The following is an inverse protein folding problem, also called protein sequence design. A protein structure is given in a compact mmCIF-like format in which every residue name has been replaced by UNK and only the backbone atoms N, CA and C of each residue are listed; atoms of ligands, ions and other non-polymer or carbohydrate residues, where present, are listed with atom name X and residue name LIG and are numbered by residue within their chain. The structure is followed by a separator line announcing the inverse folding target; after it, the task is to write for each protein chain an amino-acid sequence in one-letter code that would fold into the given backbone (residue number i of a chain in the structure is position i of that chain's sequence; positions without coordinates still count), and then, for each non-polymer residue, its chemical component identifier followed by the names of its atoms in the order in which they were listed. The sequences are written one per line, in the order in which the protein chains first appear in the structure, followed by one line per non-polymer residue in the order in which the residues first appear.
data_IF_253433063263
#
_entry.id   IF_253433063263
#
_cell.length_a   1.000
_cell.length_b   1.000
_cell.length_c   1.000
_cell.angle_alpha   90.00
_cell.angle_beta   90.00
_cell.angle_gamma   90.00
#
_symmetry.space_group_name_H-M   'P 1'
#
loop_
_entity.id
_entity.type
_entity.pdbx_description
1 polymer ?
#
# COMPACT_ATOMS: atom_id res chain seq x y z
N UNK A 1 -14.10 16.14 -11.61
CA UNK A 1 -13.79 14.74 -12.58
C UNK A 1 -12.16 14.42 -13.13
N UNK A 2 -11.21 14.90 -12.24
CA UNK A 2 -10.04 15.05 -12.73
C UNK A 2 -9.18 13.53 -12.24
N UNK A 3 -9.63 12.60 -11.94
CA UNK A 3 -9.38 11.09 -11.54
C UNK A 3 -8.81 10.28 -12.90
N UNK A 4 -8.99 10.35 -13.98
CA UNK A 4 -8.67 9.72 -15.18
C UNK A 4 -6.69 10.27 -15.85
N UNK A 5 -6.51 11.17 -15.35
CA UNK A 5 -5.36 11.30 -15.92
C UNK A 5 -3.55 11.70 -14.62
N UNK A 6 -4.14 11.07 -14.31
CA UNK A 6 -2.75 11.25 -12.58
C UNK A 6 -2.07 10.04 -13.13
N UNK A 7 -0.99 10.11 -13.03
CA UNK A 7 0.15 9.24 -13.00
C UNK A 7 0.19 8.03 -11.85
N UNK A 8 0.40 6.94 -12.41
CA UNK A 8 0.51 5.46 -11.69
C UNK A 8 1.67 4.93 -11.62
N UNK A 9 2.17 4.50 -10.12
CA UNK A 9 3.48 3.77 -10.05
C UNK A 9 2.77 2.12 -9.66
N UNK A 10 3.54 1.17 -10.14
CA UNK A 10 3.10 -0.19 -10.24
C UNK A 10 4.82 -0.79 -9.48
N UNK A 11 4.85 -1.66 -8.18
CA UNK A 11 5.90 -2.57 -8.03
C UNK A 11 5.39 -3.81 -7.89
N UNK A 12 6.03 -5.16 -8.37
CA UNK A 12 5.54 -6.69 -8.02
C UNK A 12 7.05 -7.25 -7.88
N UNK A 13 6.39 -8.52 -7.47
CA UNK A 13 7.60 -9.47 -7.75
C UNK A 13 8.52 -9.57 -9.10
N UNK A 14 7.88 -9.35 -10.13
CA UNK A 14 8.84 -8.90 -11.32
C UNK A 14 9.45 -8.04 -11.39
N UNK A 15 9.17 -7.11 -10.69
CA UNK A 15 10.29 -5.46 -10.62
C UNK A 15 11.24 -5.80 -9.62
N UNK A 16 12.46 -5.68 -10.95
CA UNK A 16 14.01 -5.91 -10.88
C UNK A 16 14.18 -4.51 -9.29
N UNK A 17 14.88 -5.43 -8.45
CA UNK A 17 15.96 -4.26 -7.58
C UNK A 17 15.95 -3.41 -7.80
N UNK A 18 17.39 -3.26 -8.75
CA UNK A 18 17.39 -1.81 -9.12
C UNK A 18 16.41 -1.10 -9.63
N UNK A 19 15.27 -1.02 -10.07
CA UNK A 19 14.14 -0.31 -10.07
C UNK A 19 13.24 -0.38 -9.05
N UNK A 20 13.07 -1.06 -7.54
CA UNK A 20 12.46 -0.67 -6.48
C UNK A 20 12.46 0.71 -5.94
N UNK A 21 13.92 0.98 -5.54
CA UNK A 21 14.48 1.89 -4.76
C UNK A 21 14.00 3.63 -5.48
N UNK A 22 14.06 3.44 -7.06
CA UNK A 22 13.97 4.77 -8.00
C UNK A 22 12.39 4.77 -7.82
N UNK A 23 11.24 3.89 -7.90
CA UNK A 23 9.97 4.01 -8.26
C UNK A 23 9.83 4.60 -6.57
N UNK A 24 9.83 4.04 -5.38
CA UNK A 24 9.50 4.62 -3.90
C UNK A 24 9.91 6.35 -4.07
N UNK A 25 11.47 6.62 -4.20
CA UNK A 25 11.79 8.06 -4.41
C UNK A 25 10.88 8.64 -5.30
N UNK A 26 10.78 8.20 -6.39
CA UNK A 26 9.63 8.89 -7.16
C UNK A 26 7.91 9.40 -6.50
N UNK A 27 7.67 8.33 -6.01
CA UNK A 27 6.45 8.00 -5.42
C UNK A 27 6.60 9.03 -3.97
N UNK A 28 7.09 9.28 -3.39
CA UNK A 28 7.56 10.17 -2.31
C UNK A 28 7.76 11.51 -2.74
N UNK A 29 8.25 11.33 -3.87
CA UNK A 29 8.90 12.94 -4.24
C UNK A 29 7.80 13.90 -5.57
N UNK A 30 7.35 13.28 -5.94
CA UNK A 30 6.43 13.55 -7.13
C UNK A 30 4.81 13.80 -6.57
N UNK A 31 3.98 14.85 -6.51
CA UNK A 31 3.04 14.94 -5.97
C UNK A 31 2.07 14.73 -7.44
N UNK A 32 2.71 14.58 -8.27
CA UNK A 32 1.43 14.45 -9.51
C UNK A 32 1.16 12.78 -9.84
N UNK A 33 1.99 12.24 -8.93
CA UNK A 33 1.56 10.63 -8.93
C UNK A 33 0.57 10.08 -7.71
N UNK A 34 -0.28 9.98 -8.35
CA UNK A 34 -1.53 9.38 -7.42
C UNK A 34 -1.69 8.51 -6.54
N UNK A 35 -1.12 7.15 -7.16
CA UNK A 35 -1.54 5.67 -6.63
C UNK A 35 -0.77 5.42 -6.57
N UNK A 36 0.34 4.64 -5.34
CA UNK A 36 1.13 3.19 -6.25
C UNK A 36 0.58 2.00 -5.88
N UNK A 37 0.89 0.99 -6.85
CA UNK A 37 0.07 0.06 -6.46
C UNK A 37 1.01 -1.04 -6.35
N UNK A 38 1.20 -1.87 -4.70
CA UNK A 38 1.55 -2.83 -4.59
C UNK A 38 1.28 -4.64 -4.13
N UNK A 39 2.23 -5.12 -4.14
CA UNK A 39 1.78 -6.58 -3.86
C UNK A 39 1.75 -6.58 -2.30
N UNK A 40 1.38 -7.33 -1.44
CA UNK A 40 1.58 -7.04 0.03
C UNK A 40 2.78 -7.79 0.44
N UNK A 41 2.91 -9.02 -0.34
CA UNK A 41 4.17 -9.92 -0.20
C UNK A 41 5.01 -8.81 -0.20
N UNK A 42 5.68 -8.24 -1.45
CA UNK A 42 6.64 -7.44 -2.36
C UNK A 42 6.97 -6.29 -1.00
N UNK A 43 6.52 -5.82 -0.14
CA UNK A 43 7.01 -5.21 0.92
C UNK A 43 7.39 -5.41 2.25
N UNK A 44 7.45 -6.81 2.41
CA UNK A 44 8.46 -7.27 3.12
C UNK A 44 10.20 -7.02 3.11
N UNK A 45 10.28 -5.97 2.04
CA UNK A 45 11.63 -5.65 1.95
C UNK A 45 11.97 -4.22 3.19
N UNK A 46 10.92 -3.49 3.91
CA UNK A 46 10.84 -2.45 4.52
C UNK A 46 11.09 -1.03 4.11
N UNK A 47 10.47 -0.78 2.78
CA UNK A 47 9.80 0.23 2.41
C UNK A 47 9.06 1.49 3.26
N UNK A 48 9.10 2.79 2.67
CA UNK A 48 8.82 3.57 3.48
C UNK A 48 8.05 4.68 2.18
N UNK A 49 7.11 5.04 2.46
CA UNK A 49 5.97 5.38 1.39
C UNK A 49 5.32 6.95 2.33
N UNK A 50 5.90 7.23 2.43
CA UNK A 50 5.87 8.70 3.18
C UNK A 50 4.86 10.02 2.68
N UNK A 51 5.10 9.63 1.08
CA UNK A 51 4.20 10.44 0.24
C UNK A 51 2.86 10.14 0.10
N UNK A 52 2.34 9.11 0.73
CA UNK A 52 1.01 8.42 1.04
C UNK A 52 0.14 8.90 1.93
N UNK A 53 -0.73 8.91 2.21
CA UNK A 53 -1.74 9.27 3.67
C UNK A 53 -2.86 8.56 3.14
N UNK A 54 -3.07 7.59 2.28
CA UNK A 54 -4.32 7.04 2.60
C UNK A 54 -3.51 5.33 2.18
N UNK A 55 -4.06 4.15 2.60
CA UNK A 55 -4.00 3.03 2.14
C UNK A 55 -5.13 2.41 2.14
N UNK A 56 -5.62 1.34 0.92
CA UNK A 56 -6.06 0.88 0.71
C UNK A 56 -5.63 -0.71 0.52
N UNK A 57 -6.44 -1.89 1.33
CA UNK A 57 -6.28 -2.88 1.40
C UNK A 57 -7.28 -3.71 0.77
N UNK A 58 -6.68 -4.03 -0.59
CA UNK A 58 -7.91 -4.90 -1.43
C UNK A 58 -8.34 -6.26 -0.64
N UNK A 59 -7.09 -7.29 -0.54
CA UNK A 59 -7.41 -8.12 -0.34
C UNK A 59 -7.05 -8.63 0.64
N UNK A 60 -7.18 -8.95 1.92
CA UNK A 60 -6.59 -9.16 3.86
C UNK A 60 -5.92 -10.26 3.86
N UNK A 61 -5.14 -10.38 3.90
CA UNK A 61 -3.58 -11.44 4.06
C UNK A 61 -4.77 -12.00 5.31
N UNK A 62 -4.59 -14.11 5.21
CA UNK A 62 -4.80 -14.71 6.45
C UNK A 62 -4.00 -13.88 7.21
N UNK A 63 -2.87 -13.93 7.42
CA UNK A 63 -1.99 -13.39 8.53
C UNK A 63 -1.87 -12.02 8.69
N UNK A 64 -2.84 -11.80 9.54
CA UNK A 64 -2.89 -10.18 10.36
C UNK A 64 -1.60 -9.29 10.31
N UNK A 65 -0.07 -10.25 10.37
CA UNK A 65 0.78 -9.37 11.00
C UNK A 65 1.23 -8.81 8.93
N UNK A 66 0.90 -9.18 8.48
CA UNK A 66 1.27 -9.20 6.72
C UNK A 66 0.51 -7.65 6.32
N UNK A 67 -0.75 -7.53 7.15
CA UNK A 67 -1.45 -6.46 6.84
C UNK A 67 -1.13 -4.89 7.65
N UNK A 68 -0.80 -5.61 9.02
CA UNK A 68 -0.46 -4.56 9.89
C UNK A 68 1.07 -3.95 9.27
N UNK A 69 1.50 -4.55 8.52
CA UNK A 69 3.14 -4.48 8.14
C UNK A 69 3.20 -3.67 6.77
N UNK A 70 2.15 -3.95 5.84
CA UNK A 70 1.72 -3.15 4.52
C UNK A 70 0.88 -1.67 4.98
N UNK A 71 0.54 -1.53 5.71
CA UNK A 71 0.10 -0.28 6.95
C UNK A 71 1.03 0.61 7.09
N UNK A 72 2.07 0.54 7.54
CA UNK A 72 3.41 0.89 8.23
C UNK A 72 4.50 1.52 7.55
N UNK A 73 3.93 0.61 6.12
CA UNK A 73 5.10 1.45 5.16
C UNK A 73 4.46 2.81 4.70
N UNK A 74 3.35 3.33 5.28
CA UNK A 74 2.59 4.49 4.90
C UNK A 74 2.42 5.23 6.27
N UNK A 75 1.97 4.55 7.64
CA UNK A 75 1.54 5.22 8.69
C UNK A 75 2.95 4.74 9.70
N UNK A 76 4.10 6.00 9.54
CA UNK A 76 5.20 5.28 10.44
C UNK A 76 5.73 6.55 10.92
N UNK A 77 6.53 6.57 12.03
CA UNK A 77 7.46 7.46 12.82
C UNK A 77 8.51 8.74 11.60
N UNK A 78 7.90 9.83 11.51
CA UNK A 78 8.22 11.08 10.46
C UNK A 78 7.18 11.44 9.56
N UNK A 79 6.15 10.65 9.66
CA UNK A 79 4.87 11.78 8.62
C UNK A 79 4.31 12.44 9.33
N UNK A 80 3.83 13.55 8.82
CA UNK A 80 3.55 14.64 9.89
C UNK A 80 1.83 14.65 9.11
N UNK A 81 1.84 13.75 8.07
CA UNK A 81 -0.06 14.02 7.23
C UNK A 81 -0.53 12.57 8.12
N UNK A 82 -1.69 12.91 8.24
CA UNK A 82 -2.95 11.39 9.25
C UNK A 82 -3.42 11.07 8.01
N UNK A 83 -2.47 9.22 8.09
CA UNK A 83 -2.84 8.25 7.45
C UNK A 83 -3.69 7.84 7.40
N UNK A 84 -4.85 7.61 6.58
CA UNK A 84 -6.46 6.63 6.81
C UNK A 84 -6.14 5.02 5.98
N UNK A 85 -6.59 4.34 7.11
CA UNK A 85 -6.35 2.90 6.00
C UNK A 85 -8.11 2.50 5.89
N UNK A 86 -7.95 2.06 4.97
CA UNK A 86 -9.39 1.16 4.21
C UNK A 86 -9.04 -0.22 4.40
N UNK A 87 -9.59 -0.95 4.83
CA UNK A 87 -9.91 -2.58 4.12
C UNK A 87 -11.53 -2.73 3.65
N UNK A 88 -11.15 -3.21 2.32
CA UNK A 88 -11.99 -4.10 1.94
C UNK A 88 -12.57 -4.94 1.97
N UNK A 89 -14.11 -5.50 2.48
CA UNK A 89 -14.25 -6.81 2.70
C UNK A 89 -15.77 -7.01 1.91
N UNK A 90 -15.75 -8.29 1.16
CA UNK A 90 -17.20 -8.93 0.17
C UNK A 90 -17.61 -9.53 1.48
N UNK A 91 -18.97 -8.80 1.66
CA UNK A 91 -19.49 -9.69 2.67
C UNK A 91 -20.54 -11.06 2.12
N UNK A 92 -20.62 -11.75 3.15
CA UNK A 92 -20.84 -13.04 2.75
C UNK A 92 -19.58 -14.21 2.25
N UNK A 93 -18.84 -13.73 2.06
CA UNK A 93 -17.39 -14.46 1.41
C UNK A 93 -16.78 -14.89 2.44
N UNK A 94 -15.60 -15.75 2.24
CA UNK A 94 -14.56 -16.14 2.89
C UNK A 94 -13.67 -15.14 3.66
N UNK A 95 -13.94 -13.62 2.92
CA UNK A 95 -13.26 -12.59 3.43
C UNK A 95 -13.77 -12.34 5.35
N UNK A 96 -15.12 -12.39 5.53
CA UNK A 96 -15.99 -12.42 7.09
C UNK A 96 -15.16 -13.28 7.81
N UNK A 97 -14.78 -14.50 7.66
CA UNK A 97 -14.55 -15.30 8.37
C UNK A 97 -13.43 -15.62 8.46
N UNK A 98 -12.22 -14.57 7.80
CA UNK A 98 -10.80 -14.30 7.91
C UNK A 98 -10.74 -13.43 8.94
N UNK A 99 -11.41 -12.16 8.56
CA UNK A 99 -11.72 -10.93 9.57
C UNK A 99 -11.99 -11.58 11.10
N UNK A 100 -13.02 -11.97 10.92
CA UNK A 100 -13.41 -12.62 12.30
C UNK A 100 -12.59 -13.03 13.38
N UNK A 101 -11.86 -13.73 12.59
CA UNK A 101 -10.29 -14.16 13.06
C UNK A 101 -9.03 -13.90 13.42
N UNK A 102 -9.27 -12.64 12.96
CA UNK A 102 -8.17 -11.60 12.99
C UNK A 102 -8.30 -10.89 14.35
#
# INVERSE_FOLDING_TARGET
NSFMCSMICRMDGMTSIKRRQPLIAQFNSNPSIFTFVLTTRVGGLGVNLTGADRVVIFDPDWNPSTDVQARERAWRIGQSRAVAVYRLLCAGTIEEKIYHRQ
#
